data_IF_636657882444
#
_entry.id   IF_636657882444
#
_cell.length_a   1.000
_cell.length_b   1.000
_cell.length_c   1.000
_cell.angle_alpha   90.00
_cell.angle_beta   90.00
_cell.angle_gamma   90.00
#
_symmetry.space_group_name_H-M   'P 1'
#
loop_
_entity.id
_entity.type
_entity.pdbx_description
1 polymer ?
#
# COMPACT_ATOMS: atom_id res chain seq x y z
N UNK A 1 22.96 -0.02 9.32
CA UNK A 1 22.39 -0.07 10.65
C UNK A 1 21.08 -1.07 10.12
N UNK A 2 20.64 -1.03 9.08
CA UNK A 2 19.52 -2.19 8.98
C UNK A 2 17.93 -1.13 9.24
N UNK A 3 18.09 -0.10 9.36
CA UNK A 3 16.55 0.99 9.66
C UNK A 3 16.68 1.64 8.26
N UNK A 4 15.21 1.93 8.19
CA UNK A 4 14.75 2.79 7.03
C UNK A 4 15.11 4.17 7.39
N UNK A 5 15.59 4.93 6.52
CA UNK A 5 15.93 6.22 6.73
C UNK A 5 14.54 7.53 7.30
N UNK A 6 13.73 6.70 6.98
CA UNK A 6 12.61 7.71 6.78
C UNK A 6 11.27 7.42 7.95
N UNK A 7 10.30 7.72 8.02
CA UNK A 7 9.15 6.91 8.90
C UNK A 7 8.04 6.13 8.11
N UNK A 8 8.66 5.89 6.46
CA UNK A 8 8.05 5.06 5.43
C UNK A 8 8.27 3.13 6.13
N UNK A 9 7.02 2.72 5.67
CA UNK A 9 6.90 1.05 5.34
C UNK A 9 8.32 0.72 4.28
N UNK A 10 8.55 0.04 4.42
CA UNK A 10 9.91 -0.95 3.18
C UNK A 10 8.50 -0.89 2.09
N UNK A 11 9.20 -1.07 0.77
CA UNK A 11 8.92 -0.88 -0.48
C UNK A 11 8.76 -2.62 -0.74
N UNK A 12 9.40 -3.66 -0.13
CA UNK A 12 9.75 -4.70 -0.04
C UNK A 12 10.63 -5.51 0.42
N UNK A 13 10.32 -6.63 1.19
CA UNK A 13 10.60 -7.29 1.98
C UNK A 13 12.16 -7.74 1.39
N UNK A 14 12.37 -7.95 0.04
CA UNK A 14 13.20 -7.93 -0.87
C UNK A 14 14.02 -6.86 -1.33
N UNK A 15 15.34 -6.52 -2.07
CA UNK A 15 15.54 -5.18 -2.48
C UNK A 15 17.30 -6.32 -3.14
N UNK A 16 17.59 -5.74 -4.30
CA UNK A 16 18.44 -5.82 -4.91
C UNK A 16 19.59 -4.30 -4.61
N UNK A 17 21.09 -5.01 -4.36
CA UNK A 17 22.09 -3.96 -4.23
C UNK A 17 23.13 -4.24 -5.16
N UNK A 18 23.04 -3.13 -5.89
CA UNK A 18 24.49 -2.87 -6.60
C UNK A 18 25.69 -2.54 -5.97
N UNK A 19 26.62 -3.10 -6.16
CA UNK A 19 27.72 -3.08 -5.93
C UNK A 19 29.02 -3.22 -6.81
N UNK A 20 29.91 -2.53 -7.00
CA UNK A 20 31.01 -2.98 -7.94
C UNK A 20 31.38 -4.32 -7.84
N UNK A 21 31.24 -5.06 -7.49
CA UNK A 21 31.46 -6.46 -7.50
C UNK A 21 30.51 -7.39 -7.98
N UNK A 22 29.44 -6.53 -8.21
CA UNK A 22 27.89 -7.28 -8.63
C UNK A 22 26.62 -6.81 -7.92
N UNK A 23 25.51 -7.57 -8.40
CA UNK A 23 24.32 -7.48 -7.59
C UNK A 23 23.73 -8.67 -6.72
N UNK A 24 23.26 -8.06 -5.50
CA UNK A 24 23.25 -8.69 -4.60
C UNK A 24 21.87 -8.58 -4.28
N UNK A 25 21.11 -9.82 -3.96
CA UNK A 25 19.99 -9.70 -3.15
C UNK A 25 19.76 -10.22 -1.97
N UNK A 26 19.01 -8.66 -1.05
CA UNK A 26 18.75 -8.77 0.32
C UNK A 26 17.61 -9.32 0.72
N UNK A 27 17.56 -9.70 1.62
CA UNK A 27 16.49 -10.35 2.14
C UNK A 27 16.22 -9.05 3.75
N UNK A 28 14.83 -8.97 4.05
CA UNK A 28 14.67 -8.26 5.19
C UNK A 28 15.11 -9.04 6.07
N UNK A 29 16.13 -9.04 6.78
CA UNK A 29 17.09 -9.72 8.04
C UNK A 29 16.05 -10.00 9.17
N UNK A 30 15.47 -9.32 9.31
CA UNK A 30 14.19 -9.57 10.58
C UNK A 30 12.87 -10.08 10.42
N UNK A 31 12.41 -10.28 9.27
CA UNK A 31 11.72 -11.24 8.39
C UNK A 31 12.54 -12.84 8.54
N UNK A 32 13.48 -12.98 7.94
CA UNK A 32 14.71 -14.38 8.38
C UNK A 32 14.95 -14.74 9.19
N UNK A 33 15.08 -13.62 9.83
CA UNK A 33 15.30 -14.05 11.89
C UNK A 33 14.07 -14.78 12.43
N UNK A 34 12.56 -13.80 12.03
CA UNK A 34 11.62 -14.41 12.75
C UNK A 34 11.27 -16.07 12.15
N UNK A 35 11.24 -15.96 10.66
CA UNK A 35 11.10 -17.10 9.68
C UNK A 35 11.98 -18.56 10.64
N UNK A 36 12.97 -18.13 10.43
CA UNK A 36 14.15 -19.02 11.21
C UNK A 36 13.81 -19.44 12.67
N UNK A 37 13.26 -18.55 13.19
CA UNK A 37 12.71 -18.87 14.75
C UNK A 37 11.60 -19.84 14.54
N UNK A 38 10.71 -19.78 14.04
CA UNK A 38 9.58 -20.23 13.58
C UNK A 38 9.80 -21.97 12.83
N UNK A 39 11.18 -22.07 12.20
CA UNK A 39 11.29 -23.40 11.61
C UNK A 39 10.87 -23.41 10.36
N UNK A 40 10.33 -22.12 9.48
CA UNK A 40 10.15 -22.09 8.37
C UNK A 40 10.62 -21.46 7.15
N UNK A 41 11.70 -21.14 7.63
CA UNK A 41 12.78 -19.99 6.62
C UNK A 41 13.43 -21.52 5.73
N UNK A 42 13.55 -21.71 4.35
CA UNK A 42 13.71 -22.89 3.74
C UNK A 42 14.24 -21.88 2.33
N UNK A 43 15.10 -22.22 1.43
CA UNK A 43 14.98 -22.07 -0.30
C UNK A 43 13.33 -21.89 -1.18
N UNK A 44 12.59 -22.86 -0.67
CA UNK A 44 11.39 -22.84 -1.28
C UNK A 44 10.94 -21.36 -0.97
N UNK A 45 10.53 -21.22 0.76
CA UNK A 45 10.16 -19.81 1.06
C UNK A 45 10.49 -18.31 0.33
N UNK A 46 12.00 -18.52 0.50
CA UNK A 46 12.97 -17.67 -0.55
C UNK A 46 12.48 -17.23 -1.90
N UNK A 47 11.99 -18.78 -2.37
CA UNK A 47 11.73 -17.96 -4.29
C UNK A 47 10.49 -17.97 -3.72
N UNK A 48 9.43 -18.22 -3.12
CA UNK A 48 7.72 -17.75 -2.90
C UNK A 48 8.21 -16.09 -2.98
N UNK A 49 8.66 -15.78 -1.98
CA UNK A 49 9.11 -14.21 -1.36
C UNK A 49 9.65 -13.21 -2.98
N UNK A 50 10.71 -13.95 -3.57
CA UNK A 50 11.15 -13.67 -4.76
C UNK A 50 9.84 -13.49 -5.60
N UNK A 51 8.76 -14.51 -5.71
CA UNK A 51 7.70 -14.30 -6.68
C UNK A 51 6.94 -13.45 -6.53
N UNK A 52 6.79 -13.39 -5.06
CA UNK A 52 5.84 -12.15 -4.41
C UNK A 52 6.34 -10.49 -4.68
N UNK A 53 7.42 -10.47 -5.53
CA UNK A 53 8.49 -9.43 -4.98
C UNK A 53 8.45 -8.55 -3.57
N UNK A 54 8.58 -9.76 -2.93
CA UNK A 54 9.06 -9.06 -1.57
C UNK A 54 7.70 -9.21 -0.48
N UNK A 55 6.16 -9.53 -1.05
CA UNK A 55 5.18 -9.80 -0.18
C UNK A 55 5.32 -10.86 0.23
N UNK A 56 4.83 -11.07 1.92
CA UNK A 56 4.77 -12.03 2.23
C UNK A 56 3.19 -12.71 2.51
N UNK A 57 2.35 -12.01 1.92
CA UNK A 57 0.78 -12.16 2.18
C UNK A 57 0.32 -13.24 1.61
N UNK A 58 0.68 -13.72 0.47
CA UNK A 58 0.18 -14.99 -0.55
C UNK A 58 0.74 -16.48 -0.46
N UNK A 59 1.94 -15.92 1.01
CA UNK A 59 2.78 -17.12 1.07
C UNK A 59 2.27 -17.79 2.01
N UNK A 60 1.27 -19.44 2.24
CA UNK A 60 0.44 -19.66 2.86
C UNK A 60 1.03 -20.30 4.52
N UNK A 61 2.48 -21.07 4.08
CA UNK A 61 2.85 -21.18 5.17
C UNK A 61 3.50 -20.18 6.49
N UNK A 62 3.69 -18.84 6.11
CA UNK A 62 3.90 -18.03 7.28
C UNK A 62 2.96 -17.47 7.90
N UNK A 63 2.67 -17.46 9.26
CA UNK A 63 1.90 -17.39 10.29
C UNK A 63 0.93 -15.75 9.97
N UNK A 64 0.02 -15.61 10.03
CA UNK A 64 -1.03 -14.06 10.31
C UNK A 64 -0.39 -13.53 10.86
N UNK A 65 0.59 -13.50 12.34
CA UNK A 65 0.98 -12.34 12.84
C UNK A 65 2.23 -11.62 12.07
N UNK A 66 3.16 -12.49 11.91
CA UNK A 66 4.29 -12.30 10.97
C UNK A 66 3.70 -11.36 9.46
N UNK A 67 2.91 -11.91 8.43
CA UNK A 67 2.33 -11.32 8.11
C UNK A 67 1.92 -9.98 7.98
N UNK A 68 1.30 -9.72 8.85
CA UNK A 68 0.92 -7.89 9.53
C UNK A 68 1.84 -7.34 9.82
N UNK A 69 3.08 -7.77 10.58
CA UNK A 69 4.23 -7.25 10.59
C UNK A 69 5.09 -6.69 9.64
N UNK A 70 5.07 -7.81 8.48
CA UNK A 70 6.06 -7.49 7.53
C UNK A 70 5.19 -7.25 6.13
N UNK A 71 3.87 -6.31 6.19
CA UNK A 71 3.59 -5.69 5.24
C UNK A 71 4.57 -4.89 4.64
N UNK A 72 4.22 -4.42 3.35
CA UNK A 72 4.77 -3.87 2.43
C UNK A 72 3.88 -2.24 2.49
N UNK A 73 4.65 -1.46 1.76
CA UNK A 73 3.74 -0.01 1.88
C UNK A 73 2.76 0.02 1.16
N UNK A 74 2.97 -0.95 0.19
CA UNK A 74 1.58 -1.26 -0.91
C UNK A 74 0.40 -2.16 0.00
N UNK A 75 0.54 -2.53 0.59
CA UNK A 75 -0.29 -3.56 1.77
C UNK A 75 -1.24 -2.96 2.91
N UNK A 76 -0.18 -1.61 2.86
CA UNK A 76 -0.72 -0.61 4.29
C UNK A 76 -1.88 0.41 3.54
N UNK A 77 -2.60 0.89 4.63
CA UNK A 77 -3.91 1.67 4.36
C UNK A 77 -2.96 2.87 4.27
N UNK A 78 -2.94 3.46 2.79
CA UNK A 78 -2.57 5.07 3.19
C UNK A 78 -3.57 5.75 3.89
N UNK A 79 -4.52 5.32 4.05
CA UNK A 79 -5.12 6.32 5.20
C UNK A 79 -3.84 6.47 6.51
N UNK A 80 -4.12 5.29 6.82
CA UNK A 80 -3.49 5.26 8.83
C UNK A 80 -2.11 6.24 8.06
N UNK A 81 -1.40 6.19 7.01
CA UNK A 81 -0.02 6.76 6.67
C UNK A 81 -0.23 8.56 7.03
N UNK A 82 -1.71 8.66 6.61
CA UNK A 82 -2.23 9.81 6.68
C UNK A 82 -2.37 10.57 7.95
N UNK A 83 -3.20 9.78 8.48
CA UNK A 83 -3.58 9.78 9.93
C UNK A 83 -2.23 10.42 10.93
N UNK A 84 -1.21 9.18 10.84
CA UNK A 84 0.04 9.09 11.49
C UNK A 84 0.76 10.44 11.18
N UNK A 85 0.73 10.97 10.12
CA UNK A 85 1.44 12.09 9.73
C UNK A 85 1.02 13.27 10.13
N UNK A 86 -0.74 13.31 10.01
CA UNK A 86 -1.65 14.62 10.53
C UNK A 86 -1.03 14.68 12.55
N UNK A 87 -1.30 13.69 12.62
CA UNK A 87 -0.93 13.71 14.49
C UNK A 87 0.67 13.84 14.95
N UNK A 88 1.45 13.29 13.88
CA UNK A 88 2.89 13.96 14.09
C UNK A 88 3.13 15.43 13.78
N UNK A 89 2.07 16.30 12.81
CA UNK A 89 2.25 17.19 12.65
C UNK A 89 2.52 18.36 13.44
N UNK A 90 1.38 18.15 15.00
CA UNK A 90 1.27 18.65 16.38
C UNK A 90 2.18 18.79 17.15
N UNK A 91 3.55 18.15 16.60
CA UNK A 91 4.40 18.03 17.59
C UNK A 91 6.22 18.40 17.06
N UNK A 92 6.17 18.66 15.51
CA UNK A 92 7.09 19.48 14.64
C UNK A 92 6.88 20.66 14.08
N UNK A 93 7.62 21.70 14.23
CA UNK A 93 7.71 22.85 13.63
C UNK A 93 7.54 23.13 12.19
N UNK A 94 8.50 22.27 11.36
CA UNK A 94 8.51 22.46 9.98
C UNK A 94 7.84 21.42 9.35
N UNK A 95 7.04 21.52 8.47
CA UNK A 95 6.75 20.58 7.55
C UNK A 95 7.19 19.14 7.23
N UNK A 96 6.39 17.86 6.55
CA UNK A 96 6.82 17.38 6.92
C UNK A 96 6.14 16.30 5.08
N UNK A 97 7.24 16.20 4.59
CA UNK A 97 7.23 15.37 3.12
C UNK A 97 6.87 14.02 3.89
N UNK A 98 6.11 13.83 2.69
CA UNK A 98 4.70 12.35 2.75
C UNK A 98 4.63 11.88 1.23
N UNK A 99 5.11 10.81 1.29
CA UNK A 99 4.48 9.95 0.19
C UNK A 99 3.50 8.94 0.61
N UNK A 100 3.05 8.73 -0.54
CA UNK A 100 2.12 8.36 -0.40
C UNK A 100 2.03 6.63 -2.11
N UNK A 101 1.07 5.85 -1.39
CA UNK A 101 2.01 4.39 -1.97
C UNK A 101 0.05 3.88 -2.82
N UNK A 102 0.25 3.57 -3.87
CA UNK A 102 -1.09 3.25 -4.51
C UNK A 102 -0.54 2.09 -5.69
N UNK A 103 -1.33 1.19 -5.17
CA UNK A 103 -0.92 -0.38 -6.87
C UNK A 103 -1.29 0.65 -8.08
N UNK A 104 -2.76 1.07 -7.78
CA UNK A 104 -3.70 1.31 -9.02
C UNK A 104 -4.29 2.98 -8.70
N UNK A 105 -3.81 3.59 -9.15
CA UNK A 105 -3.79 5.17 -8.98
C UNK A 105 -5.12 5.40 -9.67
N UNK A 106 -6.10 6.08 -9.42
CA UNK A 106 -7.12 6.47 -10.18
C UNK A 106 -7.52 7.94 -9.25
N UNK A 107 -8.37 8.75 -10.77
CA UNK A 107 -8.75 10.04 -9.85
C UNK A 107 -9.51 9.86 -9.03
N UNK A 108 -10.43 8.86 -8.87
CA UNK A 108 -11.61 8.91 -7.41
C UNK A 108 -10.59 8.74 -6.09
N UNK A 109 -9.74 7.39 -5.56
CA UNK A 109 -8.44 7.32 -4.89
C UNK A 109 -8.16 8.65 -4.81
N UNK A 110 -7.42 9.24 -5.83
CA UNK A 110 -6.49 10.60 -5.81
C UNK A 110 -7.28 11.46 -5.02
N UNK A 111 -8.33 12.19 -5.56
CA UNK A 111 -9.89 13.34 -4.79
C UNK A 111 -9.95 12.90 -3.62
N UNK A 112 -10.24 11.38 -3.27
CA UNK A 112 -10.23 11.07 -1.90
C UNK A 112 -9.53 10.77 -0.74
N UNK A 113 -8.39 10.66 -1.04
CA UNK A 113 -7.02 10.83 -0.41
C UNK A 113 -6.70 12.33 -0.22
N UNK A 114 -6.72 13.52 -1.37
CA UNK A 114 -6.52 15.11 -1.05
C UNK A 114 -7.43 15.29 0.03
N UNK A 115 -8.84 14.59 -0.17
CA UNK A 115 -10.09 15.72 0.66
C UNK A 115 -9.46 14.88 2.12
N UNK A 116 -9.30 13.80 2.51
CA UNK A 116 -9.24 12.87 3.44
C UNK A 116 -8.03 13.71 4.32
N UNK A 117 -6.49 13.85 3.82
CA UNK A 117 -5.36 14.58 4.22
C UNK A 117 -5.75 16.31 4.67
N UNK A 118 -6.65 16.85 3.85
CA UNK A 118 -7.32 18.47 4.09
C UNK A 118 -8.53 18.29 4.93
N UNK A 119 -8.60 16.95 5.54
CA UNK A 119 -9.60 16.81 7.14
C UNK A 119 -11.03 16.49 6.76
N UNK A 120 -11.29 16.58 5.32
CA UNK A 120 -12.44 16.16 5.05
C UNK A 120 -12.87 14.53 5.26
N UNK A 121 -14.12 14.21 5.91
CA UNK A 121 -15.40 13.29 6.76
C UNK A 121 -16.35 13.13 6.46
N UNK A 122 -16.61 11.86 5.89
CA UNK A 122 -18.07 11.59 5.45
C UNK A 122 -18.93 11.78 6.52
N UNK A 123 -20.39 12.45 6.00
CA UNK A 123 -21.56 12.88 7.77
C UNK A 123 -21.91 11.20 7.47
N UNK A 124 -21.76 10.76 9.59
CA UNK A 124 -22.84 9.76 9.57
C UNK A 124 -24.57 9.74 9.52
N UNK A 125 -25.07 8.75 9.03
CA UNK A 125 -26.03 9.17 9.39
C UNK A 125 -26.93 8.07 10.09
N UNK A 126 -28.25 8.69 10.93
CA UNK A 126 -29.05 7.95 11.63
C UNK A 126 -29.61 6.52 11.13
N UNK A 127 -30.36 6.35 11.83
CA UNK A 127 -31.09 4.97 11.39
C UNK A 127 -32.46 5.72 10.59
N UNK A 128 -32.81 6.53 10.73
CA UNK A 128 -33.97 7.22 9.92
C UNK A 128 -33.26 8.60 8.56
N UNK A 129 -31.46 8.08 8.17
CA UNK A 129 -31.14 8.61 7.11
C UNK A 129 -30.84 10.59 7.70
N UNK A 130 -30.93 11.12 8.52
CA UNK A 130 -30.65 12.38 9.15
C UNK A 130 -29.02 12.61 9.16
N UNK A 131 -28.19 12.97 9.03
CA UNK A 131 -27.24 13.17 9.58
C UNK A 131 -26.90 14.03 10.87
N UNK A 132 -25.81 13.00 11.40
CA UNK A 132 -25.35 13.06 12.74
C UNK A 132 -24.14 14.03 12.19
N UNK A 133 -24.45 15.43 13.28
CA UNK A 133 -23.41 16.06 12.74
C UNK A 133 -22.56 16.28 14.31
N UNK A 134 -21.24 16.02 14.07
CA UNK A 134 -20.08 15.90 15.22
C UNK A 134 -20.22 17.57 15.43
N UNK A 135 -20.00 17.67 17.08
CA UNK A 135 -19.54 18.67 18.24
C UNK A 135 -18.49 19.15 17.98
N UNK A 136 -17.92 19.77 18.35
CA UNK A 136 -16.06 20.42 18.47
C UNK A 136 -15.61 21.93 18.00
N UNK A 137 -15.06 22.08 18.69
CA UNK A 137 -13.93 23.27 18.10
C UNK A 137 -13.73 22.85 16.92
N UNK A 138 -12.77 22.46 16.66
CA UNK A 138 -12.31 21.40 15.43
C UNK A 138 -12.90 21.14 14.52
N UNK A 139 -14.73 21.34 14.59
CA UNK A 139 -14.91 20.48 13.28
C UNK A 139 -15.52 21.50 12.93
N UNK A 140 -15.50 21.79 11.60
CA UNK A 140 -16.60 22.47 10.40
C UNK A 140 -17.33 21.89 9.37
N UNK A 141 -18.62 22.43 9.48
CA UNK A 141 -19.71 21.88 8.66
C UNK A 141 -19.55 22.13 7.60
N UNK A 142 -19.78 21.64 6.38
CA UNK A 142 -19.53 22.50 5.03
C UNK A 142 -20.97 21.82 4.35
N UNK A 143 -21.69 23.11 4.21
CA UNK A 143 -23.18 22.63 3.41
C UNK A 143 -23.27 23.12 2.17
N UNK A 144 -24.28 22.58 1.33
CA UNK A 144 -24.51 22.81 -0.07
C UNK A 144 -25.37 24.38 -0.24
N UNK A 145 -25.65 24.84 -1.42
CA UNK A 145 -26.22 25.81 -1.54
C UNK A 145 -27.76 26.33 -0.86
N UNK A 146 -28.15 24.72 -0.53
CA UNK A 146 -29.56 24.80 0.17
C UNK A 146 -29.45 24.38 1.34
N UNK A 147 -28.74 24.59 1.86
CA UNK A 147 -28.52 24.62 3.50
C UNK A 147 -27.82 23.46 4.18
N UNK A 148 -28.15 22.38 3.17
CA UNK A 148 -28.01 20.64 3.30
C UNK A 148 -26.65 20.12 4.16
N UNK A 149 -26.62 19.82 5.03
CA UNK A 149 -25.19 19.19 5.30
C UNK A 149 -24.45 18.69 4.62
N UNK A 150 -23.18 18.28 3.66
CA UNK A 150 -22.52 17.62 2.44
C UNK A 150 -21.69 16.68 3.23
N UNK A 151 -20.61 17.34 4.42
CA UNK A 151 -19.54 16.62 5.07
C UNK A 151 -19.05 17.81 5.60
N UNK A 152 -18.50 17.47 7.02
CA UNK A 152 -17.43 18.21 7.86
C UNK A 152 -15.68 17.81 7.88
N UNK A 153 -15.25 18.78 7.64
CA UNK A 153 -13.80 18.71 8.38
C UNK A 153 -13.28 18.87 9.39
N UNK A 154 -12.26 18.15 9.94
CA UNK A 154 -11.62 17.88 11.45
C UNK A 154 -10.14 18.81 11.20
N UNK A 155 -10.38 19.74 11.40
CA UNK A 155 -8.85 20.96 11.27
C UNK A 155 -8.05 19.51 12.15
N UNK A 156 -7.79 19.24 13.10
CA UNK A 156 -7.15 18.61 13.95
C UNK A 156 -6.47 17.48 13.50
N UNK A 157 -7.02 16.82 12.85
CA UNK A 157 -6.69 15.48 11.68
C UNK A 157 -6.30 15.97 10.40
N UNK A 158 -5.63 17.29 9.61
CA UNK A 158 -5.14 17.72 9.21
C UNK A 158 -3.57 17.38 8.67
N UNK A 159 -3.13 17.38 7.45
CA UNK A 159 -2.24 17.61 7.19
C UNK A 159 -1.33 18.88 7.33
N UNK A 160 -0.41 19.05 7.58
CA UNK A 160 0.27 19.93 7.60
C UNK A 160 1.13 21.14 6.44
N UNK A 161 0.95 20.24 5.72
CA UNK A 161 1.42 20.12 4.10
C UNK A 161 0.86 19.11 3.27
N UNK A 162 0.61 19.09 2.33
CA UNK A 162 0.06 18.01 1.32
C UNK A 162 1.27 17.07 0.56
N UNK A 163 0.53 16.27 0.21
CA UNK A 163 1.27 15.23 -0.34
C UNK A 163 2.83 15.48 -1.62
N UNK A 164 3.84 14.64 -0.82
CA UNK A 164 4.92 15.41 -1.74
C UNK A 164 5.24 14.30 -3.11
N UNK A 165 4.95 12.90 -3.05
CA UNK A 165 4.94 11.91 -3.95
C UNK A 165 3.41 11.13 -3.88
N UNK A 166 3.06 10.74 -5.22
CA UNK A 166 2.47 9.81 -5.33
C UNK A 166 3.41 8.59 -6.26
N UNK A 167 3.24 7.74 -4.99
CA UNK A 167 4.31 6.29 -6.00
C UNK A 167 3.00 5.34 -6.49
N UNK A 168 3.26 4.45 -7.03
CA UNK A 168 2.75 3.50 -7.84
C UNK A 168 3.79 2.37 -8.00
N UNK A 169 3.01 1.70 -8.13
CA UNK A 169 3.84 -0.29 -8.48
C UNK A 169 4.24 0.07 -10.19
N UNK A 170 5.84 -0.26 -10.33
CA UNK A 170 6.32 0.05 -11.33
C UNK A 170 4.80 -1.53 -12.53
N UNK A 171 5.01 -0.62 -13.90
CA UNK A 171 3.53 -1.71 -14.87
C UNK A 171 4.40 -2.99 -15.06
N UNK A 172 6.09 -2.87 -15.29
CA UNK A 172 6.98 -3.96 -15.11
C UNK A 172 7.64 -4.82 -14.20
N UNK A 173 7.59 -5.93 -14.24
CA UNK A 173 8.60 -6.33 -12.83
C UNK A 173 9.78 -6.09 -13.42
N UNK A 174 10.38 -5.84 -12.24
CA UNK A 174 12.09 -5.40 -12.62
C UNK A 174 12.47 -6.98 -12.16
N UNK A 175 13.43 -7.16 -13.36
CA UNK A 175 13.81 -7.98 -13.66
C UNK A 175 13.62 -9.29 -12.60
N UNK A 176 12.52 -10.24 -13.07
CA UNK A 176 12.05 -11.84 -12.54
C UNK A 176 13.87 -12.20 -12.72
N UNK A 177 14.92 -12.59 -12.01
CA UNK A 177 15.97 -13.08 -11.63
C UNK A 177 15.09 -14.46 -12.36
N UNK A 178 15.75 -15.28 -13.17
CA UNK A 178 15.63 -16.28 -13.58
C UNK A 178 15.74 -17.72 -12.12
N UNK A 179 14.91 -17.64 -11.31
CA UNK A 179 14.46 -18.75 -10.95
C UNK A 179 14.28 -19.60 -11.49
N UNK A 180 14.46 -20.77 -11.61
CA UNK A 180 13.48 -22.18 -12.27
C UNK A 180 12.41 -22.29 -11.25
N UNK A 181 11.49 -21.02 -11.48
CA UNK A 181 10.16 -21.49 -11.54
C UNK A 181 10.03 -21.88 -12.66
N UNK A 182 9.12 -22.90 -12.05
CA UNK A 182 8.79 -24.21 -13.23
C UNK A 182 8.01 -22.75 -14.91
N UNK A 183 9.01 -22.82 -15.53
CA UNK A 183 9.10 -22.20 -16.80
C UNK A 183 7.23 -22.67 -17.35
N UNK A 184 6.09 -21.77 -17.43
CA UNK A 184 5.07 -22.28 -17.94
C UNK A 184 5.55 -22.06 -19.34
N UNK A 185 4.78 -23.75 -19.88
CA UNK A 185 5.29 -24.28 -21.20
C UNK A 185 4.83 -23.11 -22.14
N UNK A 186 5.52 -22.89 -23.19
CA UNK A 186 5.07 -21.99 -24.33
C UNK A 186 3.43 -22.01 -24.87
N UNK A 187 2.88 -23.54 -25.12
CA UNK A 187 1.54 -23.95 -24.93
C UNK A 187 0.72 -23.37 -23.69
N UNK A 188 1.19 -23.28 -22.50
CA UNK A 188 0.46 -22.39 -21.13
C UNK A 188 -0.08 -21.00 -21.40
N UNK A 189 1.40 -20.65 -22.10
CA UNK A 189 1.37 -19.26 -22.42
C UNK A 189 0.62 -18.62 -23.39
N UNK A 190 0.36 -19.67 -24.47
CA UNK A 190 -0.56 -19.38 -25.82
C UNK A 190 -2.05 -19.75 -25.30
N UNK A 191 -2.13 -20.86 -24.32
CA UNK A 191 -3.59 -20.95 -23.94
C UNK A 191 -3.92 -20.16 -23.44
N UNK A 192 -2.83 -18.90 -22.42
CA UNK A 192 -3.43 -17.69 -21.77
C UNK A 192 -3.82 -16.91 -23.04
N UNK A 193 -3.15 -16.32 -24.03
CA UNK A 193 -3.82 -15.21 -24.80
C UNK A 193 -4.17 -15.65 -25.87
N UNK A 194 -5.01 -16.64 -25.89
CA UNK A 194 -5.78 -17.96 -26.89
C UNK A 194 -7.47 -16.96 -26.03
N UNK A 195 -7.55 -17.45 -24.73
CA UNK A 195 -8.52 -17.27 -23.64
C UNK A 195 -8.76 -15.73 -23.45
N UNK A 196 -7.63 -15.39 -23.43
CA UNK A 196 -7.96 -13.23 -23.59
C UNK A 196 -8.16 -12.46 -24.90
N UNK A 197 -7.86 -13.59 -25.90
CA UNK A 197 -8.86 -13.23 -27.37
C UNK A 197 -10.15 -13.25 -27.68
N UNK A 198 -10.76 -14.28 -27.01
CA UNK A 198 -11.66 -15.38 -27.11
C UNK A 198 -13.28 -15.01 -26.49
N UNK A 199 -12.36 -14.17 -25.30
CA UNK A 199 -13.44 -13.60 -24.12
C UNK A 199 -12.85 -12.49 -23.63
N UNK A 200 -12.88 -11.07 -23.76
CA UNK A 200 -11.92 -9.82 -23.13
C UNK A 200 -12.78 -9.69 -22.13
N UNK A 201 -13.78 -9.80 -21.69
CA UNK A 201 -14.81 -8.98 -20.97
C UNK A 201 -14.80 -10.17 -19.53
N UNK A 202 -14.47 -11.46 -20.05
CA UNK A 202 -14.09 -12.57 -18.83
C UNK A 202 -12.96 -13.18 -18.23
N UNK A 203 -11.71 -12.07 -18.67
CA UNK A 203 -10.50 -12.62 -18.89
C UNK A 203 -10.96 -11.93 -16.96
N UNK A 204 -10.31 -12.79 -16.09
CA UNK A 204 -10.13 -12.10 -14.68
C UNK A 204 -8.37 -11.75 -14.56
N UNK A 205 -7.35 -11.96 -15.92
CA UNK A 205 -6.60 -11.22 -15.74
C UNK A 205 -6.05 -9.74 -15.98
N UNK A 206 -7.47 -9.17 -16.45
CA UNK A 206 -7.17 -7.80 -17.06
C UNK A 206 -8.11 -6.96 -16.73
N UNK A 207 -9.22 -8.10 -15.26
CA UNK A 207 -10.13 -7.37 -14.99
C UNK A 207 -9.99 -6.31 -13.33
N UNK A 208 -9.10 -5.93 -12.46
CA UNK A 208 -8.57 -5.33 -11.58
C UNK A 208 -8.11 -4.56 -11.65
#
# INVERSE_FOLDING_TARGET
LGNEASCEAQTSNMYTRGVLSGTFILVNKYLVKELVKLGIWSDSIRKKIIVENGSVQNIPEIPTHVKEVFKTVYEIKQKDVIDMAADRGAFIDQTQSMNIFMDSPNFAKLTAMHFYGWGRRNLILDENGVAIIPQGENVEVVYDKTGKPRFYREKKSTLKTGIYYLRNKAAGDAIKFTTQAEVKTVEEQMAEISCSLDDPDGCIACGS
#
